data_IF_654293186366
#
_entry.id   IF_654293186366
#
_cell.length_a   1.000
_cell.length_b   1.000
_cell.length_c   1.000
_cell.angle_alpha   90.00
_cell.angle_beta   90.00
_cell.angle_gamma   90.00
#
_symmetry.space_group_name_H-M   'P 1'
#
loop_
_entity.id
_entity.type
_entity.pdbx_description
1 polymer ?
#
# COMPACT_ATOMS: atom_id res chain seq x y z
N UNK A 1 36.11 -2.43 2.99
CA UNK A 1 36.20 -1.91 1.32
C UNK A 1 34.65 -1.84 0.61
N UNK A 2 34.38 -0.34 0.05
CA UNK A 2 35.25 0.76 -0.42
C UNK A 2 34.98 0.68 -1.83
N UNK A 3 34.18 1.68 -1.52
CA UNK A 3 33.46 2.65 -2.94
C UNK A 3 33.26 4.07 -3.03
N UNK A 4 34.66 5.14 -2.74
CA UNK A 4 34.23 6.18 -3.07
C UNK A 4 33.45 7.16 -3.60
N UNK A 5 33.10 8.15 -3.22
CA UNK A 5 32.83 9.81 -3.96
C UNK A 5 33.16 10.05 -5.32
N UNK A 6 31.83 10.61 -5.88
CA UNK A 6 32.20 11.37 -6.98
C UNK A 6 31.42 12.90 -6.68
N UNK A 7 32.25 13.26 -6.55
CA UNK A 7 31.87 14.91 -6.77
C UNK A 7 30.95 15.33 -8.22
N UNK A 8 30.89 17.13 -8.28
CA UNK A 8 30.00 17.98 -8.89
C UNK A 8 30.98 18.61 -9.69
N UNK A 9 30.72 18.28 -11.07
CA UNK A 9 31.72 19.65 -12.05
C UNK A 9 30.70 20.65 -12.87
N UNK A 10 30.61 21.44 -13.21
CA UNK A 10 30.10 22.73 -13.69
C UNK A 10 30.76 22.57 -15.12
N UNK A 11 30.58 22.72 -16.00
CA UNK A 11 30.81 23.97 -17.35
C UNK A 11 29.86 24.45 -18.44
N UNK A 12 29.70 24.87 -18.71
CA UNK A 12 28.99 25.99 -20.10
C UNK A 12 29.21 25.52 -21.66
N UNK A 13 28.03 26.08 -22.79
CA UNK A 13 28.62 26.75 -23.42
C UNK A 13 28.00 25.92 -24.75
N UNK A 14 27.12 26.52 -25.72
CA UNK A 14 27.34 27.32 -27.05
C UNK A 14 27.18 25.68 -27.97
N UNK A 15 25.96 26.64 -28.90
CA UNK A 15 26.20 26.48 -30.37
C UNK A 15 25.09 25.40 -31.43
N UNK A 16 24.20 26.52 -32.40
CA UNK A 16 23.51 25.46 -32.74
C UNK A 16 23.71 25.07 -34.25
N UNK A 17 23.05 24.47 -35.25
CA UNK A 17 23.19 24.44 -36.25
C UNK A 17 21.89 23.79 -36.78
N UNK A 18 22.00 24.16 -38.46
CA UNK A 18 20.68 24.20 -39.40
C UNK A 18 20.73 22.92 -40.46
N UNK A 19 19.77 23.04 -41.08
CA UNK A 19 19.30 22.02 -42.30
C UNK A 19 19.71 22.00 -43.65
N UNK A 20 19.59 21.21 -44.49
CA UNK A 20 19.69 21.12 -46.30
C UNK A 20 19.00 20.59 -46.86
N UNK A 21 17.91 21.47 -47.63
CA UNK A 21 18.16 21.70 -49.00
C UNK A 21 18.15 19.92 -49.80
N UNK A 22 17.10 20.33 -50.96
CA UNK A 22 17.54 20.48 -52.26
C UNK A 22 16.43 20.01 -53.41
N UNK A 23 16.42 21.18 -54.72
CA UNK A 23 15.31 20.90 -55.55
C UNK A 23 15.82 20.74 -56.46
N UNK A 24 14.84 19.91 -57.66
CA UNK A 24 14.99 20.17 -59.25
C UNK A 24 13.84 20.93 -60.22
N UNK A 25 14.65 20.86 -61.55
CA UNK A 25 13.30 21.96 -62.20
C UNK A 25 12.83 21.17 -63.67
N UNK A 26 11.41 21.45 -64.10
CA UNK A 26 11.23 21.98 -65.71
C UNK A 26 11.57 20.94 -66.71
N UNK A 27 10.82 20.45 -67.64
CA UNK A 27 10.42 21.06 -68.72
C UNK A 27 9.03 20.72 -69.66
N UNK A 28 8.90 21.31 -70.84
CA UNK A 28 7.78 21.65 -71.27
C UNK A 28 7.11 21.10 -73.06
N UNK A 29 5.82 20.60 -73.58
CA UNK A 29 5.61 21.37 -74.57
C UNK A 29 4.55 19.99 -75.26
N UNK A 30 3.49 20.44 -75.73
CA UNK A 30 3.03 20.32 -76.82
C UNK A 30 2.40 18.83 -77.62
N UNK A 31 0.83 18.96 -77.92
CA UNK A 31 -0.58 18.76 -78.65
C UNK A 31 -0.04 18.34 -80.44
N UNK A 32 -0.69 17.43 -80.73
CA UNK A 32 -2.34 17.04 -81.68
C UNK A 32 -2.43 16.05 -81.97
N UNK A 33 -3.78 15.55 -82.84
CA UNK A 33 -4.54 14.91 -83.87
C UNK A 33 -4.82 13.57 -83.56
N UNK A 34 -6.26 13.38 -83.47
CA UNK A 34 -7.10 12.39 -83.88
C UNK A 34 -7.15 11.75 -85.57
N UNK A 35 -7.76 10.92 -86.28
CA UNK A 35 -8.57 10.20 -86.41
C UNK A 35 -9.09 8.41 -85.98
N UNK A 36 -10.07 8.58 -86.32
CA UNK A 36 -10.77 7.37 -86.79
C UNK A 36 -11.85 6.06 -86.14
N UNK A 37 -12.98 6.28 -85.76
CA UNK A 37 -14.01 5.00 -85.29
C UNK A 37 -14.14 4.18 -85.77
N UNK A 38 -14.49 2.67 -85.72
CA UNK A 38 -15.91 1.93 -85.92
C UNK A 38 -16.70 1.37 -84.61
N UNK A 39 -17.75 1.99 -84.98
CA UNK A 39 -19.63 1.87 -84.08
C UNK A 39 -19.39 0.20 -83.67
N UNK A 40 -19.98 0.06 -82.98
CA UNK A 40 -20.46 -1.36 -82.38
C UNK A 40 -20.33 -1.87 -81.06
N UNK A 41 -19.32 -1.40 -80.15
CA UNK A 41 -19.43 -1.56 -79.16
C UNK A 41 -20.17 0.25 -77.78
N UNK A 42 -21.12 0.31 -78.11
CA UNK A 42 -21.94 1.58 -78.05
C UNK A 42 -22.75 1.20 -77.00
N UNK A 43 -23.55 0.26 -76.68
CA UNK A 43 -24.70 -0.07 -75.63
C UNK A 43 -24.55 -0.91 -74.45
N UNK A 44 -22.98 -1.52 -74.98
CA UNK A 44 -22.39 -2.17 -73.26
C UNK A 44 -21.41 -1.19 -72.42
N UNK A 45 -20.77 -0.40 -72.84
CA UNK A 45 -20.58 0.53 -72.74
C UNK A 45 -21.14 1.75 -71.85
N UNK A 46 -22.44 1.87 -71.90
CA UNK A 46 -23.17 2.89 -71.18
C UNK A 46 -24.04 2.07 -70.22
N UNK A 47 -24.26 0.74 -70.25
CA UNK A 47 -24.65 0.31 -69.17
C UNK A 47 -23.78 -0.04 -68.12
N UNK A 48 -22.37 -0.62 -68.13
CA UNK A 48 -21.43 -0.65 -67.35
C UNK A 48 -20.68 0.61 -66.95
N UNK A 49 -21.20 2.18 -67.61
CA UNK A 49 -20.38 3.39 -67.42
C UNK A 49 -21.84 3.98 -66.44
N UNK A 50 -22.86 3.39 -66.46
CA UNK A 50 -24.07 3.64 -65.44
C UNK A 50 -24.34 3.15 -64.45
N UNK A 51 -23.46 1.52 -64.40
CA UNK A 51 -23.21 0.80 -63.37
C UNK A 51 -22.37 1.40 -62.71
N UNK A 52 -21.19 1.75 -63.22
CA UNK A 52 -19.76 2.74 -62.40
C UNK A 52 -20.25 3.96 -61.72
N UNK A 53 -21.55 4.57 -62.12
CA UNK A 53 -21.51 5.88 -62.63
C UNK A 53 -22.55 6.28 -60.74
N UNK A 54 -23.93 4.92 -60.64
CA UNK A 54 -24.56 4.43 -59.81
C UNK A 54 -23.13 3.82 -58.44
N UNK A 55 -22.13 3.03 -58.97
CA UNK A 55 -20.92 2.64 -57.87
C UNK A 55 -20.33 4.00 -57.21
N UNK A 56 -19.68 4.50 -58.23
CA UNK A 56 -19.42 5.74 -57.82
C UNK A 56 -20.08 7.43 -57.13
N UNK A 57 -21.33 7.07 -57.15
CA UNK A 57 -22.36 7.71 -56.66
C UNK A 57 -22.32 6.79 -54.98
N UNK A 58 -22.66 5.67 -55.09
CA UNK A 58 -22.78 5.29 -53.73
C UNK A 58 -21.32 5.02 -52.90
N UNK A 59 -19.85 4.98 -53.57
CA UNK A 59 -19.32 5.73 -52.86
C UNK A 59 -18.78 6.70 -52.40
N UNK A 60 -19.02 7.46 -53.26
CA UNK A 60 -19.16 9.11 -52.83
C UNK A 60 -20.34 9.57 -51.55
N UNK A 61 -21.60 8.45 -51.77
CA UNK A 61 -22.16 8.68 -50.36
C UNK A 61 -21.92 8.23 -49.23
N UNK A 62 -21.20 6.91 -49.62
CA UNK A 62 -20.42 5.88 -48.56
C UNK A 62 -19.52 7.31 -47.95
N UNK A 63 -18.37 8.08 -48.63
CA UNK A 63 -17.17 8.52 -48.62
C UNK A 63 -18.04 9.79 -47.30
N UNK A 64 -18.62 10.20 -48.46
CA UNK A 64 -19.27 11.66 -47.58
C UNK A 64 -20.28 11.02 -46.48
N UNK A 65 -20.74 10.24 -46.13
CA UNK A 65 -20.93 9.54 -44.83
C UNK A 65 -20.08 9.36 -44.13
N UNK A 66 -18.57 8.79 -44.51
CA UNK A 66 -17.69 8.40 -43.80
C UNK A 66 -16.81 9.77 -43.23
N UNK A 67 -17.08 10.88 -43.90
CA UNK A 67 -16.38 11.98 -43.89
C UNK A 67 -17.59 13.14 -42.97
N UNK A 68 -18.58 13.01 -43.65
CA UNK A 68 -19.93 13.59 -42.72
C UNK A 68 -20.32 13.14 -41.37
N UNK A 69 -19.95 13.34 -40.53
CA UNK A 69 -20.14 11.99 -39.56
C UNK A 69 -21.83 11.33 -39.37
N UNK A 70 -21.88 9.86 -39.33
CA UNK A 70 -23.15 9.11 -38.40
C UNK A 70 -22.17 8.43 -37.53
N UNK A 71 -21.78 8.87 -36.54
CA UNK A 71 -21.19 8.11 -35.54
C UNK A 71 -20.82 9.01 -33.74
N UNK A 72 -21.88 9.59 -33.78
CA UNK A 72 -22.52 10.59 -32.54
C UNK A 72 -23.80 10.70 -32.62
N UNK A 73 -24.89 9.30 -32.60
CA UNK A 73 -26.01 9.29 -31.89
C UNK A 73 -26.46 8.23 -30.82
N UNK A 74 -25.45 7.66 -30.15
CA UNK A 74 -25.20 7.08 -29.08
C UNK A 74 -23.92 7.70 -27.84
N UNK A 75 -23.29 8.76 -27.91
CA UNK A 75 -22.32 8.91 -27.28
C UNK A 75 -23.06 10.21 -26.25
N UNK A 76 -23.81 11.20 -26.56
CA UNK A 76 -24.42 12.05 -25.80
C UNK A 76 -25.49 11.46 -25.02
N UNK A 77 -25.71 10.66 -24.97
CA UNK A 77 -26.11 10.16 -23.41
C UNK A 77 -25.42 9.34 -22.62
N UNK A 78 -24.43 8.58 -22.96
CA UNK A 78 -23.52 7.64 -22.29
C UNK A 78 -22.55 8.94 -21.86
N UNK A 79 -21.96 10.24 -22.67
CA UNK A 79 -21.00 11.23 -21.97
C UNK A 79 -21.82 12.24 -20.92
N UNK A 80 -23.08 12.53 -21.47
CA UNK A 80 -23.85 13.31 -20.57
C UNK A 80 -24.30 12.41 -19.15
N UNK A 81 -24.15 10.94 -18.89
CA UNK A 81 -24.53 10.59 -17.97
C UNK A 81 -23.30 10.33 -17.21
N UNK A 82 -22.21 10.14 -18.23
CA UNK A 82 -20.90 10.24 -17.24
C UNK A 82 -20.56 11.38 -16.93
N UNK A 83 -20.84 12.56 -17.44
CA UNK A 83 -20.79 13.97 -16.69
C UNK A 83 -21.12 14.35 -15.69
N UNK A 84 -22.58 13.67 -15.70
CA UNK A 84 -23.55 13.78 -14.22
C UNK A 84 -22.75 12.87 -13.72
N UNK A 85 -22.15 11.94 -13.52
CA UNK A 85 -22.10 10.65 -12.64
C UNK A 85 -20.54 11.86 -12.30
N UNK A 86 -19.80 12.07 -12.90
CA UNK A 86 -18.68 12.97 -12.87
C UNK A 86 -19.20 13.99 -11.65
N UNK A 87 -20.37 15.39 -11.99
CA UNK A 87 -20.68 16.29 -11.06
C UNK A 87 -21.40 15.98 -9.90
N UNK A 88 -22.07 14.72 -9.75
CA UNK A 88 -22.47 13.83 -8.47
C UNK A 88 -21.64 13.26 -8.19
N UNK A 89 -20.62 12.91 -8.54
CA UNK A 89 -19.41 12.22 -7.63
C UNK A 89 -18.29 13.59 -7.18
N UNK A 90 -18.15 14.55 -7.89
CA UNK A 90 -17.98 15.95 -7.08
C UNK A 90 -18.33 16.35 -6.16
N UNK A 91 -19.87 16.50 -6.43
CA UNK A 91 -20.72 16.81 -5.22
C UNK A 91 -20.77 15.72 -3.87
N UNK A 92 -20.75 14.78 -4.25
CA UNK A 92 -20.46 14.10 -2.81
C UNK A 92 -19.35 13.89 -2.36
N UNK A 93 -17.99 14.03 -3.07
CA UNK A 93 -17.21 14.43 -2.47
C UNK A 93 -16.42 16.03 -1.96
N UNK A 94 -17.55 16.69 -2.34
CA UNK A 94 -17.79 18.21 -1.60
C UNK A 94 -18.55 17.72 -0.68
N UNK A 95 -19.56 17.27 -0.32
CA UNK A 95 -20.44 16.93 0.53
C UNK A 95 -19.92 16.26 1.74
N UNK A 96 -18.92 14.88 1.51
CA UNK A 96 -18.17 14.80 2.24
C UNK A 96 -16.84 15.60 2.72
N UNK A 97 -16.12 16.45 1.76
CA UNK A 97 -15.28 17.96 2.36
C UNK A 97 -16.47 18.82 3.38
N UNK A 98 -16.91 19.02 3.03
CA UNK A 98 -18.02 19.53 4.02
C UNK A 98 -18.66 19.89 5.04
N UNK A 99 -18.36 18.50 5.32
CA UNK A 99 -18.86 17.71 6.63
C UNK A 99 -17.80 18.30 7.81
N UNK A 100 -17.22 19.43 7.57
CA UNK A 100 -15.90 20.36 8.47
C UNK A 100 -16.97 21.41 8.74
N UNK A 101 -18.04 21.66 9.05
CA UNK A 101 -18.84 22.67 9.76
C UNK A 101 -18.02 23.79 11.18
N UNK A 102 -17.59 24.45 10.41
CA UNK A 102 -16.82 25.59 11.35
C UNK A 102 -17.57 25.96 12.27
N UNK A 103 -18.54 25.61 13.10
CA UNK A 103 -19.97 25.63 14.01
C UNK A 103 -20.55 25.07 14.72
N UNK A 104 -19.40 23.73 14.23
CA UNK A 104 -20.05 22.11 15.22
C UNK A 104 -19.85 22.75 16.43
N UNK A 105 -20.82 22.67 17.58
CA UNK A 105 -21.01 22.98 18.51
C UNK A 105 -20.32 22.35 19.67
N UNK A 106 -19.58 21.17 19.17
CA UNK A 106 -18.87 20.08 19.69
C UNK A 106 -17.91 20.06 19.36
N UNK A 107 -16.95 21.24 18.49
CA UNK A 107 -16.03 21.60 18.42
C UNK A 107 -15.86 22.88 19.50
N UNK A 108 -15.37 22.56 20.57
CA UNK A 108 -14.95 23.82 21.12
C UNK A 108 -13.37 24.07 20.99
N UNK A 109 -13.74 25.45 20.51
CA UNK A 109 -12.49 26.27 20.21
C UNK A 109 -11.15 25.33 20.87
N UNK A 110 -9.83 25.10 19.78
CA UNK A 110 -8.85 24.34 20.57
C UNK A 110 -8.31 24.83 21.54
N UNK A 111 -8.99 24.15 22.29
CA UNK A 111 -7.96 24.24 23.66
C UNK A 111 -6.62 23.79 23.86
N UNK A 112 -5.66 24.41 24.07
CA UNK A 112 -4.25 24.30 23.73
C UNK A 112 -4.33 23.35 25.11
N UNK A 113 -3.78 22.44 25.38
CA UNK A 113 -3.59 21.88 26.48
C UNK A 113 -2.80 22.58 27.51
N UNK A 114 -3.02 23.01 28.46
CA UNK A 114 -2.66 23.86 29.87
C UNK A 114 -1.16 23.00 29.50
N UNK A 115 0.13 23.55 29.35
CA UNK A 115 1.37 22.70 29.38
C UNK A 115 1.89 22.30 30.94
N UNK A 116 1.15 22.97 31.80
CA UNK A 116 1.23 22.16 32.87
C UNK A 116 0.51 21.29 33.86
N UNK A 117 -0.36 20.46 32.45
CA UNK A 117 -1.07 18.99 32.74
C UNK A 117 0.06 18.66 32.08
N UNK A 118 0.30 17.38 33.00
CA UNK A 118 0.88 16.14 32.05
C UNK A 118 -0.25 15.45 31.28
N UNK A 119 -0.16 14.87 30.06
CA UNK A 119 -0.83 13.96 28.97
C UNK A 119 -1.48 12.75 30.12
N UNK A 120 -2.22 12.03 29.41
CA UNK A 120 -2.41 10.63 29.90
C UNK A 120 -3.59 10.25 28.83
N UNK A 121 -3.10 8.71 28.76
CA UNK A 121 -3.98 7.42 27.75
C UNK A 121 -5.12 7.29 28.19
N UNK A 122 -5.59 7.64 29.87
CA UNK A 122 -6.51 7.53 30.87
C UNK A 122 -6.36 7.22 31.99
N UNK A 123 -7.58 6.63 32.93
CA UNK A 123 -7.07 6.67 34.27
C UNK A 123 -5.91 4.66 34.86
N UNK A 124 -5.00 5.34 35.61
CA UNK A 124 -3.66 4.32 35.71
C UNK A 124 -4.58 2.75 36.03
N UNK A 125 -4.25 1.71 35.41
CA UNK A 125 -4.73 0.53 35.70
C UNK A 125 -3.39 -0.45 35.93
N UNK A 126 -3.21 -1.08 37.31
CA UNK A 126 -1.58 -1.20 38.02
C UNK A 126 -2.46 -2.99 38.08
N UNK A 127 -3.42 -3.76 37.89
CA UNK A 127 -3.84 -4.96 38.11
C UNK A 127 -4.20 -5.75 36.76
N UNK A 128 -3.65 -5.34 35.71
CA UNK A 128 -4.43 -5.50 34.33
C UNK A 128 -4.49 -7.20 34.05
N UNK A 129 -3.04 -7.69 34.34
CA UNK A 129 -2.49 -9.26 34.38
C UNK A 129 -3.87 -9.78 35.42
N UNK A 130 -4.02 -9.46 36.49
CA UNK A 130 -5.19 -10.40 37.18
C UNK A 130 -5.94 -10.28 36.99
N UNK A 131 -6.71 -9.15 36.45
CA UNK A 131 -8.26 -8.98 35.97
C UNK A 131 -8.62 -9.84 35.00
N UNK A 132 -7.59 -9.53 33.54
CA UNK A 132 -7.90 -10.49 32.60
C UNK A 132 -7.55 -11.68 32.59
N UNK A 133 -6.57 -12.31 33.63
CA UNK A 133 -7.14 -13.92 33.79
C UNK A 133 -8.52 -14.24 34.63
N UNK A 134 -8.57 -13.29 35.34
CA UNK A 134 -9.95 -13.69 36.01
C UNK A 134 -11.17 -13.76 35.08
N UNK A 135 -10.87 -12.74 34.21
CA UNK A 135 -11.98 -12.51 32.48
C UNK A 135 -11.91 -13.94 31.87
N UNK A 136 -10.85 -14.35 31.53
CA UNK A 136 -10.22 -15.52 30.63
C UNK A 136 -11.26 -16.63 31.42
N UNK A 137 -10.74 -17.08 32.77
CA UNK A 137 -11.34 -18.41 33.49
C UNK A 137 -13.27 -18.10 33.69
N UNK A 138 -13.31 -16.93 33.20
CA UNK A 138 -14.67 -17.05 33.43
C UNK A 138 -15.43 -17.11 32.21
N UNK A 139 -14.70 -16.64 30.94
CA UNK A 139 -15.22 -16.89 29.70
C UNK A 139 -14.56 -17.89 28.78
N UNK A 140 -14.54 -19.29 29.40
CA UNK A 140 -13.88 -20.29 28.63
C UNK A 140 -14.06 -20.05 26.83
N UNK A 141 -15.24 -19.49 26.48
CA UNK A 141 -15.45 -19.73 25.03
C UNK A 141 -14.59 -18.25 24.09
N UNK A 142 -14.17 -17.38 24.72
CA UNK A 142 -13.31 -16.90 24.10
C UNK A 142 -11.72 -16.91 24.95
N UNK A 143 -11.60 -18.00 24.70
CA UNK A 143 -9.73 -18.24 24.67
C UNK A 143 -8.95 -17.51 23.98
N UNK A 144 -7.81 -17.23 24.80
CA UNK A 144 -6.18 -16.50 24.30
C UNK A 144 -5.47 -17.33 23.42
N UNK A 145 -5.76 -18.44 23.47
CA UNK A 145 -5.59 -19.53 22.26
C UNK A 145 -6.48 -20.46 21.85
N UNK A 146 -5.75 -20.46 20.43
CA UNK A 146 -7.10 -21.55 19.68
C UNK A 146 -5.99 -22.60 19.66
N UNK A 147 -5.84 -23.61 19.49
CA UNK A 147 -5.52 -25.20 18.77
C UNK A 147 -3.85 -24.37 19.31
N UNK A 148 -3.44 -24.47 20.35
CA UNK A 148 -2.34 -23.63 20.70
C UNK A 148 -1.56 -22.63 19.77
N UNK A 149 -2.15 -21.91 19.07
CA UNK A 149 -2.21 -20.57 18.32
C UNK A 149 -2.58 -19.56 19.56
N UNK A 150 -1.70 -18.36 19.78
CA UNK A 150 -2.22 -16.94 20.00
C UNK A 150 -2.95 -16.56 19.64
N UNK A 151 -4.30 -15.75 20.06
CA UNK A 151 -5.43 -14.88 19.50
C UNK A 151 -4.64 -13.61 18.85
N UNK A 152 -4.73 -13.51 17.80
CA UNK A 152 -3.89 -12.04 16.83
C UNK A 152 -5.12 -10.90 16.06
N UNK A 153 -5.02 -9.91 17.09
CA UNK A 153 -5.76 -8.61 16.32
C UNK A 153 -5.17 -7.76 15.73
N UNK A 154 -5.32 -7.98 14.29
CA UNK A 154 -4.79 -7.15 13.67
C UNK A 154 -5.48 -5.52 13.58
N UNK A 155 -4.51 -4.54 13.71
CA UNK A 155 -4.90 -3.41 13.61
C UNK A 155 -4.74 -2.58 13.13
N UNK A 156 -5.09 -1.82 11.97
CA UNK A 156 -4.68 -0.87 10.90
C UNK A 156 -5.95 0.62 11.02
N UNK A 157 -5.66 1.96 10.09
CA UNK A 157 -6.15 2.25 10.43
C UNK A 157 -6.19 3.84 9.13
N UNK A 158 -6.61 4.21 9.11
CA UNK A 158 -6.22 5.73 8.30
C UNK A 158 -6.95 6.92 8.83
N UNK A 159 -7.06 8.02 7.93
CA UNK A 159 -7.63 9.30 8.46
C UNK A 159 -9.37 9.53 8.38
N UNK A 160 -10.18 9.28 8.96
CA UNK A 160 -11.51 9.68 8.70
C UNK A 160 -11.83 10.64 7.65
N UNK A 161 -11.07 11.47 6.86
CA UNK A 161 -11.06 12.39 5.84
C UNK A 161 -10.77 12.03 4.98
N UNK A 162 -11.38 12.09 3.36
CA UNK A 162 -11.15 11.69 1.96
C UNK A 162 -9.55 12.05 1.94
N UNK A 163 -8.29 11.49 1.68
CA UNK A 163 -6.87 11.92 1.08
C UNK A 163 -6.91 12.71 0.15
N UNK A 164 -5.77 14.11 0.69
CA UNK A 164 -5.42 15.23 -0.23
C UNK A 164 -5.49 14.91 -1.54
N UNK A 165 -4.98 13.55 -2.02
CA UNK A 165 -4.55 13.37 -3.11
C UNK A 165 -5.67 11.97 -3.51
N UNK A 166 -6.10 12.32 -4.28
CA UNK A 166 -7.62 11.45 -4.29
C UNK A 166 -7.28 9.78 -5.09
N UNK A 167 -6.21 9.44 -5.15
CA UNK A 167 -5.56 8.03 -5.65
C UNK A 167 -5.08 7.58 -4.29
N UNK A 168 -5.04 8.75 -3.31
CA UNK A 168 -4.60 7.82 -1.85
C UNK A 168 -5.57 7.12 -1.85
N UNK A 169 -6.53 7.41 -1.31
CA UNK A 169 -7.96 6.29 -1.08
C UNK A 169 -8.22 5.02 -1.75
N UNK A 170 -7.42 5.21 -3.21
CA UNK A 170 -7.91 3.79 -4.11
C UNK A 170 -6.77 2.63 -3.64
N UNK A 171 -5.21 3.44 -2.72
CA UNK A 171 -4.36 2.48 -2.53
C UNK A 171 -4.75 2.33 -0.97
N UNK A 172 -5.38 3.01 -0.23
CA UNK A 172 -5.77 2.64 0.64
C UNK A 172 -6.91 1.10 0.74
N UNK A 173 -7.48 1.31 -0.09
CA UNK A 173 -8.79 0.02 -0.73
C UNK A 173 -8.14 -0.87 -1.13
N UNK A 174 -6.70 -0.59 -1.45
CA UNK A 174 -5.69 -2.18 -2.04
C UNK A 174 -5.15 -2.73 -1.17
N UNK A 175 -4.27 -1.72 -0.08
CA UNK A 175 -4.26 -1.85 1.40
C UNK A 175 -4.84 -2.82 2.45
N UNK A 176 -5.93 -2.55 2.28
CA UNK A 176 -6.83 -2.88 3.31
C UNK A 176 -7.28 -4.42 2.74
N UNK A 177 -7.63 -4.62 1.26
CA UNK A 177 -7.77 -5.81 0.57
C UNK A 177 -6.80 -7.08 0.78
N UNK A 178 -5.47 -6.66 0.30
CA UNK A 178 -4.21 -7.34 0.94
C UNK A 178 -4.15 -7.98 2.38
N UNK A 179 -4.97 -6.34 3.04
CA UNK A 179 -4.32 -7.27 4.77
C UNK A 179 -5.47 -8.31 5.17
N UNK A 180 -7.13 -7.65 4.61
CA UNK A 180 -8.16 -9.26 4.63
C UNK A 180 -7.61 -10.08 4.35
N UNK A 181 -7.34 -10.32 2.35
CA UNK A 181 -6.91 -11.91 2.47
C UNK A 181 -5.42 -12.38 2.72
N UNK A 182 -4.68 -11.74 3.59
CA UNK A 182 -3.76 -12.58 4.31
C UNK A 182 -4.53 -12.91 5.84
N UNK A 183 -5.55 -12.01 6.36
CA UNK A 183 -5.69 -12.66 7.49
C UNK A 183 -6.70 -13.07 7.72
N UNK A 184 -7.95 -13.42 6.51
CA UNK A 184 -8.62 -14.66 6.42
C UNK A 184 -7.61 -15.65 5.98
N UNK A 185 -6.69 -16.13 5.33
CA UNK A 185 -5.91 -16.96 4.98
C UNK A 185 -5.66 -17.38 6.26
N UNK A 186 -5.29 -16.89 7.17
CA UNK A 186 -4.16 -17.23 8.82
C UNK A 186 -5.21 -17.18 9.69
N UNK A 187 -6.67 -16.83 9.72
CA UNK A 187 -7.37 -16.73 10.74
C UNK A 187 -7.04 -15.90 11.99
N UNK A 188 -6.83 -14.29 11.19
CA UNK A 188 -6.78 -13.43 11.82
C UNK A 188 -7.76 -12.35 12.22
N UNK A 189 -8.20 -11.71 13.24
CA UNK A 189 -9.24 -10.45 12.97
C UNK A 189 -8.82 -9.54 12.93
N UNK A 190 -9.42 -8.55 12.14
CA UNK A 190 -8.68 -7.53 11.57
C UNK A 190 -9.97 -6.22 12.42
N UNK A 191 -9.11 -5.13 12.76
CA UNK A 191 -9.82 -3.68 12.95
C UNK A 191 -9.08 -2.73 12.16
N UNK A 192 -9.93 -2.20 11.91
CA UNK A 192 -9.77 -0.42 11.03
C UNK A 192 -10.24 0.51 11.28
N UNK A 193 -9.74 1.58 12.11
CA UNK A 193 -10.24 2.50 12.22
C UNK A 193 -9.97 3.65 11.80
N UNK A 194 -11.02 4.27 11.47
CA UNK A 194 -11.09 5.49 10.98
C UNK A 194 -11.74 7.11 11.77
N UNK A 195 -11.67 6.29 13.20
CA UNK A 195 -11.99 7.74 13.91
C UNK A 195 -10.80 7.83 14.66
N UNK A 196 -10.71 9.32 15.02
CA UNK A 196 -9.86 10.16 15.90
C UNK A 196 -10.38 9.90 17.48
N UNK A 197 -9.53 8.87 18.04
CA UNK A 197 -9.99 8.61 19.18
C UNK A 197 -9.79 9.48 20.79
N UNK A 198 -9.05 10.39 19.92
CA UNK A 198 -7.72 11.65 20.77
C UNK A 198 -7.43 12.59 19.88
N UNK A 199 -8.02 13.71 20.00
CA UNK A 199 -7.40 14.89 19.62
C UNK A 199 -6.04 15.47 19.35
N UNK A 200 -5.49 15.17 20.76
CA UNK A 200 -4.03 15.44 20.47
C UNK A 200 -2.91 14.81 20.29
N UNK A 201 -3.69 13.27 20.10
CA UNK A 201 -2.62 12.26 19.72
C UNK A 201 -3.05 12.02 18.14
N UNK A 202 -2.95 13.07 17.52
CA UNK A 202 -3.23 13.27 15.58
C UNK A 202 -2.04 12.42 14.88
N UNK A 203 -1.93 12.10 13.85
CA UNK A 203 -1.54 11.35 12.86
C UNK A 203 -0.49 10.40 13.54
N UNK A 204 0.19 10.36 13.41
CA UNK A 204 0.91 8.42 13.42
C UNK A 204 0.75 8.19 15.06
N UNK A 205 0.48 9.08 15.98
CA UNK A 205 0.31 9.16 17.39
C UNK A 205 -0.94 8.54 17.60
N UNK A 206 -1.82 8.54 16.57
CA UNK A 206 -3.23 8.29 17.01
C UNK A 206 -3.59 6.43 17.31
N UNK A 207 -2.50 5.56 16.86
CA UNK A 207 -2.40 4.10 17.04
C UNK A 207 -2.12 4.17 18.47
N UNK A 208 -1.43 4.68 19.92
CA UNK A 208 -1.22 4.46 20.95
C UNK A 208 -2.53 4.82 21.36
N UNK A 209 -3.83 5.38 21.68
CA UNK A 209 -5.02 5.54 22.36
C UNK A 209 -5.91 3.97 21.79
N UNK A 210 -5.78 4.01 20.60
CA UNK A 210 -6.39 2.71 19.88
C UNK A 210 -5.72 1.55 20.60
N UNK A 211 -4.51 1.32 20.38
CA UNK A 211 -4.26 -0.01 21.12
C UNK A 211 -4.87 -0.01 22.40
N UNK A 212 -4.21 1.12 22.94
CA UNK A 212 -4.65 1.05 24.71
C UNK A 212 -6.41 0.30 24.52
N UNK A 213 -7.37 1.11 24.10
CA UNK A 213 -8.45 0.48 23.86
C UNK A 213 -9.00 -0.58 23.94
N UNK A 214 -8.43 -1.10 22.75
CA UNK A 214 -8.11 -2.36 21.74
C UNK A 214 -7.71 -3.29 22.99
N UNK A 215 -7.19 -3.39 23.78
CA UNK A 215 -6.28 -3.67 25.13
C UNK A 215 -7.44 -4.28 26.04
N UNK A 216 -7.95 -3.52 26.17
CA UNK A 216 -9.17 -3.36 27.20
C UNK A 216 -10.17 -3.85 27.08
N UNK A 217 -10.50 -3.72 25.58
CA UNK A 217 -12.30 -4.20 25.34
C UNK A 217 -12.08 -5.78 24.34
N UNK A 218 -10.53 -6.30 24.45
CA UNK A 218 -10.59 -7.86 23.72
C UNK A 218 -9.57 -8.18 24.63
N UNK A 219 -10.02 -8.62 26.23
CA UNK A 219 -9.33 -9.61 27.21
C UNK A 219 -8.67 -10.79 26.49
N UNK A 220 -9.80 -11.30 25.58
CA UNK A 220 -9.42 -12.89 24.79
C UNK A 220 -8.32 -12.20 23.57
N UNK A 221 -8.14 -11.50 23.46
CA UNK A 221 -6.92 -11.54 22.54
C UNK A 221 -5.19 -11.13 23.27
N UNK A 222 -4.57 -12.22 22.73
CA UNK A 222 -2.91 -11.89 23.13
C UNK A 222 -1.84 -11.37 22.41
N UNK A 223 -2.47 -11.09 21.34
CA UNK A 223 -1.18 -9.81 20.54
C UNK A 223 -2.06 -9.31 19.89
N UNK A 224 -1.99 -7.86 19.91
CA UNK A 224 -2.36 -6.60 18.87
C UNK A 224 -1.29 -6.46 17.82
N UNK A 225 -1.52 -6.46 16.90
CA UNK A 225 -0.26 -6.48 15.70
C UNK A 225 -0.72 -5.27 15.04
N UNK A 226 -0.10 -4.28 15.17
CA UNK A 226 -0.26 -2.55 14.98
C UNK A 226 0.24 -3.12 13.34
N UNK A 227 -0.40 -2.84 12.57
CA UNK A 227 0.16 -2.22 10.79
C UNK A 227 0.02 -1.05 9.93
N UNK A 228 0.75 -0.53 9.10
CA UNK A 228 0.42 0.76 9.17
C UNK A 228 -0.09 0.78 7.33
N UNK A 229 -1.28 1.52 6.95
CA UNK A 229 -1.72 1.87 6.10
C UNK A 229 -0.90 1.41 4.64
N UNK A 230 0.24 1.90 4.74
CA UNK A 230 0.80 1.90 3.35
C UNK A 230 2.24 0.54 3.59
N UNK A 231 1.90 -0.26 4.84
CA UNK A 231 2.28 -1.53 5.03
C UNK A 231 1.66 -2.24 4.19
N UNK A 232 2.40 -3.52 3.52
CA UNK A 232 1.69 -4.59 2.57
C UNK A 232 2.00 -5.95 2.65
N UNK A 233 0.99 -6.86 2.90
CA UNK A 233 1.39 -8.64 2.91
C UNK A 233 2.27 -8.91 1.86
N UNK A 234 3.72 -9.27 1.79
CA UNK A 234 4.29 -9.87 0.20
C UNK A 234 4.51 -10.81 0.41
N UNK A 235 4.66 -11.27 1.38
CA UNK A 235 4.47 -13.14 1.67
C UNK A 235 2.94 -13.37 2.36
N UNK A 236 1.85 -14.48 1.64
CA UNK A 236 0.29 -14.95 2.14
C UNK A 236 0.81 -16.06 2.68
N UNK A 237 1.96 -16.96 2.96
CA UNK A 237 1.95 -17.98 3.27
C UNK A 237 2.76 -17.88 4.79
N UNK A 238 3.37 -17.21 4.94
CA UNK A 238 4.63 -16.59 5.94
C UNK A 238 3.68 -16.50 7.04
N UNK A 239 3.79 -17.43 8.27
CA UNK A 239 3.09 -17.26 9.41
C UNK A 239 3.94 -16.83 10.84
N UNK A 240 3.82 -15.82 11.40
CA UNK A 240 4.72 -15.24 12.71
C UNK A 240 5.40 -16.37 13.08
N UNK A 241 6.58 -16.88 13.67
CA UNK A 241 7.03 -18.03 14.82
C UNK A 241 6.67 -17.39 16.07
N UNK A 242 5.11 -17.06 16.65
CA UNK A 242 4.74 -16.55 17.91
C UNK A 242 5.73 -17.31 19.03
N UNK A 243 5.81 -18.89 19.07
CA UNK A 243 6.44 -19.71 19.84
C UNK A 243 8.02 -18.86 20.11
N UNK A 244 8.82 -18.04 19.43
CA UNK A 244 10.20 -17.50 19.43
C UNK A 244 9.75 -16.18 20.27
N UNK A 245 8.95 -15.68 21.15
CA UNK A 245 8.54 -14.45 21.58
C UNK A 245 7.83 -14.74 22.45
N UNK A 246 7.92 -16.21 23.40
CA UNK A 246 6.90 -16.53 24.27
C UNK A 246 7.45 -15.28 25.61
N UNK A 247 8.77 -15.50 25.72
CA UNK A 247 8.99 -14.29 26.63
C UNK A 247 9.00 -12.66 26.85
N UNK A 248 8.67 -12.82 25.27
CA UNK A 248 8.71 -10.74 25.17
C UNK A 248 7.22 -10.67 24.98
N UNK A 249 6.79 -9.32 24.86
CA UNK A 249 6.01 -8.40 25.27
C UNK A 249 5.86 -7.04 23.83
N UNK A 250 6.82 -6.80 23.23
CA UNK A 250 6.73 -6.02 21.98
C UNK A 250 7.93 -6.87 21.54
N UNK A 251 7.20 -7.01 20.09
CA UNK A 251 7.93 -7.26 18.96
C UNK A 251 7.61 -6.28 17.86
N UNK A 252 9.54 -5.92 17.46
CA UNK A 252 9.37 -4.77 16.46
C UNK A 252 10.60 -5.17 15.95
N UNK A 253 10.30 -4.80 14.13
CA UNK A 253 11.36 -5.59 13.29
C UNK A 253 12.59 -4.22 13.83
N UNK A 254 13.95 -4.70 14.10
CA UNK A 254 14.96 -3.59 14.37
C UNK A 254 16.48 -4.33 14.16
N UNK A 255 17.33 -3.61 13.72
CA UNK A 255 18.90 -3.74 13.73
C UNK A 255 19.68 -3.69 15.18
N UNK A 256 20.05 -4.47 15.78
CA UNK A 256 20.88 -4.17 16.95
C UNK A 256 22.25 -3.32 17.13
N UNK A 257 22.85 -3.44 15.84
CA UNK A 257 23.79 -2.53 15.81
C UNK A 257 23.46 -1.20 15.42
N UNK A 258 22.39 -0.81 15.00
CA UNK A 258 21.53 0.52 14.83
C UNK A 258 21.09 1.10 16.00
N UNK A 259 20.80 0.28 16.77
CA UNK A 259 20.07 0.46 18.04
C UNK A 259 21.17 1.31 19.10
N UNK A 260 21.93 0.15 19.34
CA UNK A 260 22.80 0.13 20.73
C UNK A 260 23.88 0.88 20.10
N UNK A 261 24.42 0.35 19.00
CA UNK A 261 25.92 1.06 18.68
C UNK A 261 25.77 2.54 18.18
N UNK A 262 25.16 2.73 16.92
CA UNK A 262 24.78 3.96 16.33
C UNK A 262 23.33 4.83 17.21
N UNK A 263 22.93 4.16 17.74
CA UNK A 263 21.49 5.12 18.43
C UNK A 263 20.38 6.04 16.94
N UNK A 264 20.44 5.11 16.22
CA UNK A 264 19.69 5.87 14.81
C UNK A 264 18.22 5.97 14.78
N UNK A 265 17.74 6.79 14.91
CA UNK A 265 16.31 6.88 14.38
C UNK A 265 15.28 5.92 13.72
N UNK A 266 16.47 5.28 12.55
CA UNK A 266 15.74 4.16 12.28
C UNK A 266 16.06 3.13 12.40
N UNK A 267 16.32 2.68 13.52
CA UNK A 267 17.22 1.36 14.63
C UNK A 267 15.84 0.43 14.39
N UNK A 268 14.67 0.77 14.81
CA UNK A 268 13.56 0.04 14.58
C UNK A 268 12.28 0.45 13.75
N UNK A 269 11.27 -0.40 13.48
CA UNK A 269 10.09 0.65 13.02
C UNK A 269 8.84 0.19 13.29
N UNK A 270 8.36 1.33 13.76
CA UNK A 270 6.52 1.03 14.48
C UNK A 270 5.87 1.23 13.57
N UNK A 271 5.84 0.75 12.33
CA UNK A 271 4.82 0.34 11.52
C UNK A 271 4.49 -0.92 10.81
N UNK A 272 5.12 -2.08 11.52
CA UNK A 272 4.66 -3.28 12.06
C UNK A 272 5.14 -4.06 13.47
N UNK A 273 4.14 -3.71 14.26
CA UNK A 273 4.76 -4.48 15.35
C UNK A 273 3.97 -5.22 16.22
N UNK A 274 4.17 -5.96 17.26
CA UNK A 274 3.51 -6.97 17.70
C UNK A 274 3.59 -6.29 19.52
N UNK A 275 2.04 -6.06 20.28
CA UNK A 275 1.82 -5.93 21.51
C UNK A 275 1.44 -6.87 22.30
N UNK A 276 1.74 -7.60 23.32
CA UNK A 276 1.32 -8.91 24.03
C UNK A 276 0.26 -7.90 25.14
N UNK A 277 -0.75 -8.40 25.41
CA UNK A 277 -1.66 -7.63 25.90
C UNK A 277 -2.09 -8.25 27.46
N UNK A 278 -1.26 -7.45 28.20
CA UNK A 278 -0.53 -7.88 29.64
C UNK A 278 -0.55 -5.83 30.37
N UNK A 279 -0.27 -6.08 31.47
CA UNK A 279 0.15 -4.91 32.14
C UNK A 279 1.22 -4.14 31.91
N UNK A 280 2.54 -5.23 31.64
CA UNK A 280 3.71 -3.92 30.89
C UNK A 280 3.32 -3.79 30.17
N UNK A 281 2.47 -4.39 28.74
CA UNK A 281 1.96 -3.36 27.48
C UNK A 281 1.31 -1.76 27.76
N UNK A 282 0.43 -1.79 28.71
CA UNK A 282 -0.31 -0.73 29.45
C UNK A 282 1.07 0.35 29.96
N UNK A 283 1.88 -0.15 30.46
CA UNK A 283 2.84 0.73 31.46
C UNK A 283 3.86 1.17 30.22
N UNK A 284 4.26 0.60 29.14
CA UNK A 284 4.46 1.06 27.82
C UNK A 284 4.46 2.03 27.30
N UNK A 285 2.90 2.12 27.03
CA UNK A 285 2.02 2.96 26.10
C UNK A 285 2.53 3.93 27.31
N UNK A 286 1.68 3.77 28.51
CA UNK A 286 2.36 5.48 29.63
C UNK A 286 3.34 6.03 29.26
N UNK A 287 4.32 5.40 29.36
CA UNK A 287 5.46 5.87 29.07
C UNK A 287 5.93 6.48 27.52
N UNK A 288 5.45 5.67 26.71
CA UNK A 288 5.51 6.36 25.22
C UNK A 288 4.57 7.45 24.73
N UNK A 289 3.70 7.55 25.32
CA UNK A 289 2.91 8.66 24.55
C UNK A 289 3.06 10.37 25.40
N UNK A 290 4.11 10.58 25.98
CA UNK A 290 4.59 11.97 26.37
C UNK A 290 4.96 12.57 25.46
N UNK A 291 5.59 12.29 24.50
CA UNK A 291 6.60 13.03 23.26
C UNK A 291 5.17 13.57 22.52
N UNK A 292 4.18 13.04 21.96
CA UNK A 292 2.88 12.98 21.30
C UNK A 292 1.62 13.82 21.10
N UNK A 293 1.72 14.41 22.66
CA UNK A 293 0.21 15.54 22.42
C UNK A 293 0.83 16.68 21.11
N UNK A 294 0.03 17.04 20.05
CA UNK A 294 0.20 17.61 19.43
C UNK A 294 0.68 19.16 19.86
N UNK A 295 1.13 20.58 18.94
CA UNK A 295 1.81 21.80 19.36
C UNK A 295 3.01 21.33 20.24
N UNK A 296 3.23 22.78 21.09
CA UNK A 296 4.40 22.58 21.41
C UNK A 296 5.10 21.78 22.04
N UNK A 297 4.39 20.94 22.66
CA UNK A 297 4.81 19.97 23.15
C UNK A 297 5.43 18.62 22.47
N UNK A 298 5.25 18.18 21.27
CA UNK A 298 5.73 17.48 20.25
C UNK A 298 7.06 18.02 19.60
N UNK A 299 6.27 19.47 19.21
CA UNK A 299 7.77 20.19 18.78
C UNK A 299 8.84 20.22 19.79
N UNK A 300 9.04 20.53 20.91
CA UNK A 300 9.93 20.79 22.05
C UNK A 300 10.43 19.13 22.18
N UNK A 301 9.56 17.93 21.60
CA UNK A 301 10.12 16.61 21.83
C UNK A 301 10.72 16.27 20.34
N UNK A 302 10.38 16.40 19.62
CA UNK A 302 11.42 16.31 18.37
C UNK A 302 12.69 17.19 18.38
N UNK A 303 12.92 18.25 18.81
CA UNK A 303 14.40 18.62 19.14
C UNK A 303 15.04 17.71 19.95
N UNK A 304 14.55 17.51 21.14
CA UNK A 304 15.34 16.30 21.90
C UNK A 304 15.29 15.24 20.99
N UNK A 305 14.53 14.69 20.06
CA UNK A 305 15.08 13.24 19.90
C UNK A 305 15.85 13.80 18.61
N UNK A 306 16.25 14.85 17.98
CA UNK A 306 17.01 15.20 16.72
C UNK A 306 18.27 15.25 17.37
N UNK A 307 18.36 15.80 18.94
CA UNK A 307 19.32 15.95 19.28
C UNK A 307 19.87 14.49 20.05
N UNK A 308 19.59 13.68 20.15
CA UNK A 308 19.89 12.30 20.80
C UNK A 308 19.86 10.88 19.77
N UNK A 309 19.74 10.80 18.49
CA UNK A 309 19.15 10.39 17.38
C UNK A 309 19.92 10.58 16.63
N UNK A 310 20.71 9.51 15.99
CA UNK A 310 21.54 9.81 14.63
C UNK A 310 20.58 9.80 13.72
N UNK A 311 21.21 10.93 12.68
CA UNK A 311 20.47 10.91 11.50
C UNK A 311 19.06 11.15 11.12
N UNK A 312 18.59 11.27 12.39
CA UNK A 312 17.14 12.01 12.44
C UNK A 312 17.18 13.27 11.68
N UNK A 313 16.42 13.84 10.69
CA UNK A 313 16.07 15.08 10.56
C UNK A 313 15.22 16.07 11.32
N UNK A 314 14.98 17.12 11.30
CA UNK A 314 14.33 18.36 12.24
C UNK A 314 12.82 18.08 11.96
N UNK A 315 11.84 17.56 12.49
CA UNK A 315 10.62 18.03 12.50
C UNK A 315 10.12 17.66 13.65
N UNK A 316 8.71 17.45 14.07
CA UNK A 316 8.42 17.28 15.49
C UNK A 316 8.31 15.58 15.68
N UNK A 317 8.16 15.88 16.69
CA UNK A 317 8.19 14.18 17.36
C UNK A 317 7.02 13.28 16.89
N UNK A 318 7.97 11.86 16.44
CA UNK A 318 7.53 10.71 15.70
C UNK A 318 7.26 9.68 17.16
N UNK A 319 6.26 8.60 16.93
CA UNK A 319 6.19 7.52 17.89
C UNK A 319 7.36 6.88 17.66
N UNK A 320 8.01 6.51 16.12
CA UNK A 320 9.11 5.67 15.90
C UNK A 320 10.43 5.88 16.84
N UNK A 321 10.73 7.29 16.74
CA UNK A 321 11.61 7.92 17.68
C UNK A 321 11.59 8.09 18.36
N UNK A 322 10.40 8.39 18.97
CA UNK A 322 10.28 8.42 20.36
C UNK A 322 10.12 6.99 21.74
N UNK A 323 9.90 5.88 20.70
CA UNK A 323 9.81 4.61 21.68
C UNK A 323 11.66 4.49 21.08
N UNK A 324 12.09 4.56 19.98
CA UNK A 324 13.96 4.19 20.32
C UNK A 324 14.17 5.02 21.47
N UNK A 325 14.11 6.51 21.57
CA UNK A 325 14.60 6.99 22.73
C UNK A 325 14.21 6.84 24.07
N UNK A 326 13.07 6.24 24.35
CA UNK A 326 12.54 5.63 25.62
C UNK A 326 13.34 4.24 25.90
N UNK A 327 13.60 3.31 24.78
CA UNK A 327 14.33 2.01 25.11
C UNK A 327 15.97 2.42 25.19
N UNK A 328 16.15 3.55 24.70
CA UNK A 328 17.53 3.54 25.04
C UNK A 328 17.96 4.04 26.24
N UNK A 329 16.99 5.28 26.40
CA UNK A 329 17.22 5.70 27.89
C UNK A 329 16.52 4.95 29.10
N UNK A 330 15.45 3.99 29.43
CA UNK A 330 15.17 3.32 30.30
C UNK A 330 15.62 1.61 29.41
N UNK A 331 16.76 1.19 29.13
CA UNK A 331 16.81 0.00 28.72
C UNK A 331 16.97 -0.22 30.02
N UNK A 332 17.23 -0.95 30.81
CA UNK A 332 17.37 -2.15 31.89
C UNK A 332 15.54 -1.75 32.62
N UNK A 333 14.75 -1.10 32.09
CA UNK A 333 13.23 -1.20 32.79
C UNK A 333 12.02 -1.67 31.13
N UNK A 334 13.18 -1.61 30.41
CA UNK A 334 11.82 -2.07 29.21
C UNK A 334 12.43 -3.28 28.08
N UNK A 335 13.77 -3.50 27.81
CA UNK A 335 14.40 -3.94 27.15
C UNK A 335 14.71 -4.96 27.40
N UNK A 336 14.36 -5.95 28.22
CA UNK A 336 13.96 -7.65 28.65
C UNK A 336 12.76 -7.68 28.01
N UNK A 337 11.71 -7.12 28.08
CA UNK A 337 10.75 -7.42 27.24
C UNK A 337 10.65 -7.00 25.57
N UNK A 338 11.42 -6.38 25.37
CA UNK A 338 11.34 -6.59 24.22
C UNK A 338 12.12 -7.42 22.88
N UNK A 339 11.84 -7.61 21.77
CA UNK A 339 12.39 -8.72 20.55
C UNK A 339 12.81 -7.74 19.82
N UNK A 340 13.85 -7.41 19.36
CA UNK A 340 14.22 -7.14 17.71
C UNK A 340 14.11 -7.49 16.54
N UNK A 341 13.40 -8.09 15.98
CA UNK A 341 13.18 -8.60 15.16
C UNK A 341 14.25 -8.59 13.72
N UNK A 342 14.87 -9.38 13.18
CA UNK A 342 15.97 -9.20 11.96
C UNK A 342 15.95 -10.30 11.31
N UNK A 343 15.27 -11.59 11.39
CA UNK A 343 15.61 -12.71 10.82
C UNK A 343 14.20 -13.04 9.87
N UNK A 344 13.19 -11.89 9.97
CA UNK A 344 12.66 -11.78 8.45
C UNK A 344 12.17 -10.36 8.42
N UNK A 345 11.34 -9.83 7.23
CA UNK A 345 10.66 -8.66 7.26
C UNK A 345 9.23 -8.47 7.97
N UNK A 346 9.85 -8.50 8.88
CA UNK A 346 8.04 -7.79 10.22
C UNK A 346 7.88 -6.53 9.43
N UNK A 347 9.15 -5.82 8.84
CA UNK A 347 9.07 -4.32 7.98
C UNK A 347 10.06 -4.44 7.29
N UNK A 348 9.78 -4.11 6.10
CA UNK A 348 10.78 -4.57 5.34
C UNK A 348 10.40 -3.01 4.10
N UNK A 349 11.76 -2.47 3.98
CA UNK A 349 12.11 -0.99 3.13
C UNK A 349 11.99 -1.20 2.13
N UNK A 350 10.57 -0.93 1.03
CA UNK A 350 9.89 -0.83 -0.17
C UNK A 350 11.57 -0.51 -1.09
N UNK A 351 12.09 0.12 -0.93
CA UNK A 351 12.80 1.36 -1.92
C UNK A 351 14.15 -0.49 -2.22
N UNK A 352 14.32 -1.01 -1.18
CA UNK A 352 15.39 -2.08 -1.58
C UNK A 352 14.68 -3.54 -2.05
N UNK A 353 13.32 -3.95 -1.72
CA UNK A 353 13.21 -4.86 -2.36
C UNK A 353 12.16 -4.58 -3.65
N UNK A 354 11.35 -3.80 -3.71
CA UNK A 354 10.70 -3.73 -5.07
C UNK A 354 11.00 -4.18 -6.18
N UNK A 355 12.47 -3.96 -6.77
CA UNK A 355 12.70 -4.00 -7.47
C UNK A 355 13.61 -5.58 -7.78
N UNK A 356 13.56 -6.15 -6.67
CA UNK A 356 13.66 -7.57 -6.88
C UNK A 356 12.78 -8.22 -6.75
N UNK A 357 11.45 -8.07 -7.05
CA UNK A 357 10.41 -9.16 -7.21
C UNK A 357 10.19 -10.00 -8.14
N UNK A 358 10.67 -9.62 -9.57
CA UNK A 358 10.82 -10.45 -10.74
C UNK A 358 11.67 -11.73 -10.40
N UNK A 359 13.08 -11.37 -10.05
CA UNK A 359 13.78 -12.15 -9.35
C UNK A 359 13.44 -13.29 -8.17
N UNK A 360 12.86 -12.84 -7.50
CA UNK A 360 12.06 -13.58 -6.49
C UNK A 360 11.10 -14.52 -6.66
N UNK A 361 10.22 -14.20 -7.85
CA UNK A 361 9.43 -15.22 -8.35
C UNK A 361 10.31 -16.19 -9.36
N UNK A 362 11.17 -15.66 -9.77
CA UNK A 362 12.48 -16.86 -10.66
C UNK A 362 12.67 -18.13 -9.63
N UNK A 363 13.53 -17.06 -8.46
CA UNK A 363 14.58 -18.16 -7.85
C UNK A 363 13.83 -18.82 -6.47
N UNK A 364 12.67 -18.06 -6.52
CA UNK A 364 12.36 -18.62 -4.54
C UNK A 364 10.75 -18.88 -4.60
N UNK A 365 9.95 -18.80 -3.41
CA UNK A 365 8.80 -18.89 -3.42
C UNK A 365 8.40 -18.63 -2.04
N UNK A 366 7.21 -18.05 -2.05
CA UNK A 366 6.39 -17.87 -0.45
C UNK A 366 6.24 -18.85 0.26
N UNK A 367 6.62 -18.23 1.78
CA UNK A 367 7.08 -18.79 3.37
C UNK A 367 7.70 -18.72 3.62
N UNK A 368 8.98 -17.53 3.37
CA UNK A 368 10.52 -17.31 3.95
C UNK A 368 10.05 -16.12 4.26
N UNK A 369 9.81 -15.53 4.20
CA UNK A 369 9.30 -14.08 5.22
C UNK A 369 10.61 -12.91 4.89
N UNK A 370 11.96 -13.74 4.20
CA UNK A 370 13.18 -12.63 4.43
C UNK A 370 13.58 -11.75 2.78
N UNK A 371 14.74 -11.83 2.62
CA UNK A 371 15.56 -11.08 1.46
C UNK A 371 14.87 -11.88 0.09
N UNK A 372 14.86 -13.41 0.53
CA UNK A 372 14.46 -13.91 -0.68
C UNK A 372 12.62 -13.61 -0.88
N UNK A 373 11.97 -13.47 -0.32
CA UNK A 373 10.28 -13.80 -0.27
C UNK A 373 10.09 -12.67 1.14
N UNK A 374 9.72 -11.24 0.74
CA UNK A 374 9.50 -10.02 2.12
C UNK A 374 8.47 -11.00 2.45
N UNK A 375 8.30 -10.72 4.11
CA UNK A 375 7.18 -11.13 4.66
C UNK A 375 5.90 -9.51 4.44
N UNK A 376 6.42 -8.33 4.89
CA UNK A 376 6.35 -7.23 4.67
C UNK A 376 6.83 -6.16 3.68
N UNK A 377 6.15 -5.55 2.74
CA UNK A 377 6.53 -4.73 2.16
C UNK A 377 6.50 -3.18 2.97
N UNK A 378 7.00 -2.36 3.41
CA UNK A 378 6.56 -0.81 3.50
C UNK A 378 6.96 0.26 3.04
N UNK A 379 6.32 0.85 2.82
CA UNK A 379 5.89 2.17 1.71
C UNK A 379 6.31 3.61 2.35
N UNK A 380 7.16 3.23 3.55
CA UNK A 380 7.80 4.49 4.11
C UNK A 380 8.39 5.76 3.49
N UNK A 381 7.81 6.71 3.97
CA UNK A 381 8.00 8.32 3.01
C UNK A 381 7.44 7.91 2.00
N UNK A 382 6.33 7.16 0.98
CA UNK A 382 5.48 7.63 -0.11
C UNK A 382 4.47 8.57 0.25
N UNK A 383 3.91 8.31 1.73
CA UNK A 383 2.80 9.24 2.05
C UNK A 383 1.48 9.10 0.75
N UNK A 384 1.22 8.56 0.22
CA UNK A 384 0.08 8.34 -0.85
C UNK A 384 -1.17 8.74 -0.12
N UNK A 385 -2.05 9.04 0.61
CA UNK A 385 -2.90 9.93 1.19
C UNK A 385 -2.88 11.27 1.39
N UNK A 386 -1.46 11.56 1.32
CA UNK A 386 -0.89 13.17 1.98
C UNK A 386 -0.35 13.64 0.56
N UNK A 387 -0.30 15.13 0.78
CA UNK A 387 -0.31 15.81 0.39
C UNK A 387 1.54 16.51 0.10
N UNK A 388 2.65 16.03 0.71
CA UNK A 388 3.83 15.86 0.55
C UNK A 388 4.32 14.37 1.19
N UNK A 389 5.44 14.02 0.03
CA UNK A 389 6.27 12.83 0.49
C UNK A 389 7.74 12.60 -0.07
N UNK A 390 8.40 12.00 0.62
CA UNK A 390 9.67 11.84 0.14
C UNK A 390 10.34 11.43 -0.77
N UNK A 391 9.14 11.04 -1.28
CA UNK A 391 9.94 9.98 -2.67
C UNK A 391 9.35 10.31 -3.82
N UNK A 392 9.08 10.64 -4.94
CA UNK A 392 8.21 10.94 -6.18
C UNK A 392 7.03 9.84 -6.32
N UNK A 393 5.79 10.43 -6.21
CA UNK A 393 5.00 10.02 -6.18
C UNK A 393 4.66 8.39 -7.11
N UNK A 394 4.80 9.03 -8.53
CA UNK A 394 5.10 7.96 -9.51
C UNK A 394 5.47 6.62 -9.27
N UNK A 395 7.11 6.37 -8.94
CA UNK A 395 7.96 6.06 -8.36
C UNK A 395 6.82 5.25 -7.12
N UNK A 396 6.21 5.42 -6.34
CA UNK A 396 6.07 5.37 -4.81
C UNK A 396 4.55 4.22 -5.63
N UNK A 397 3.73 4.90 -6.23
CA UNK A 397 2.53 4.90 -6.88
C UNK A 397 2.73 3.03 -7.33
N UNK A 398 3.56 3.37 -8.51
CA UNK A 398 3.62 2.10 -9.48
C UNK A 398 4.98 0.97 -8.35
N UNK A 399 5.31 1.06 -7.42
CA UNK A 399 6.13 0.16 -6.93
C UNK A 399 4.63 -0.17 -5.52
N UNK A 400 4.10 0.56 -5.23
CA UNK A 400 2.85 -0.46 -4.49
C UNK A 400 1.82 -0.98 -5.12
N UNK A 401 1.63 -0.76 -6.82
CA UNK A 401 1.21 -1.48 -7.55
C UNK A 401 1.95 -2.38 -7.77
N UNK A 402 3.03 -2.91 -7.73
CA UNK A 402 3.88 -4.10 -7.81
C UNK A 402 3.84 -4.81 -6.74
N UNK A 403 3.96 -4.25 -5.50
CA UNK A 403 3.89 -5.14 -4.43
C UNK A 403 2.93 -5.47 -4.34
N UNK A 404 1.18 -4.74 -4.67
CA UNK A 404 -0.18 -5.27 -4.24
C UNK A 404 -0.35 -6.75 -5.17
N UNK A 405 -0.43 -6.38 -6.63
CA UNK A 405 0.00 -7.33 -7.74
C UNK A 405 0.87 -8.88 -7.15
N UNK A 406 2.02 -8.67 -6.46
CA UNK A 406 2.78 -9.43 -6.23
C UNK A 406 2.31 -10.92 -4.78
N UNK A 407 1.88 -10.04 -4.30
CA UNK A 407 0.83 -10.71 -3.01
C UNK A 407 -0.77 -11.05 -3.61
N UNK A 408 -1.53 -10.42 -4.41
CA UNK A 408 -2.72 -10.71 -5.08
C UNK A 408 -2.01 -12.15 -6.45
N UNK A 409 -1.42 -12.34 -6.57
CA UNK A 409 -0.87 -13.19 -7.26
C UNK A 409 -0.69 -14.41 -6.88
N UNK A 410 -0.21 -14.50 -5.38
CA UNK A 410 -0.56 -15.59 -4.09
C UNK A 410 -1.73 -15.90 -4.17
N UNK A 411 -2.85 -14.74 -3.72
CA UNK A 411 -4.21 -15.25 -3.44
C UNK A 411 -4.93 -15.48 -4.47
N UNK A 412 -4.85 -14.86 -5.81
CA UNK A 412 -5.35 -15.45 -7.14
C UNK A 412 -5.10 -16.61 -7.98
N UNK A 413 -3.85 -17.21 -7.57
CA UNK A 413 -3.19 -18.52 -7.60
C UNK A 413 -4.31 -19.65 -7.37
N UNK A 414 -4.72 -19.76 -6.28
CA UNK A 414 -5.76 -20.47 -5.33
C UNK A 414 -7.21 -20.37 -6.89
N UNK A 415 -7.80 -19.74 -7.63
CA UNK A 415 -8.93 -19.16 -8.42
C UNK A 415 -8.17 -20.00 -9.42
N UNK A 416 -6.89 -19.79 -10.20
CA UNK A 416 -6.65 -20.29 -10.78
C UNK A 416 -6.31 -19.03 -12.08
N UNK A 417 -5.96 -17.69 -11.60
CA UNK A 417 -5.70 -16.73 -12.18
C UNK A 417 -4.21 -16.28 -11.43
N UNK A 418 -3.79 -15.04 -12.51
CA UNK A 418 -2.44 -14.58 -12.04
C UNK A 418 -2.60 -12.75 -12.93
N UNK A 419 -2.16 -11.72 -12.10
CA UNK A 419 -1.61 -10.58 -13.05
C UNK A 419 -1.04 -10.95 -14.32
N UNK A 420 -1.46 -10.38 -15.50
CA UNK A 420 -0.53 -10.39 -16.24
C UNK A 420 0.79 -9.68 -16.75
N UNK A 421 1.20 -9.21 -15.19
CA UNK A 421 2.37 -8.51 -14.95
C UNK A 421 2.34 -7.63 -13.82
N UNK A 422 3.32 -7.19 -12.77
CA UNK A 422 3.45 -6.85 -11.32
C UNK A 422 2.69 -5.09 -11.51
N UNK A 423 3.38 -4.53 -12.79
CA UNK A 423 2.18 -3.17 -13.05
C UNK A 423 0.92 -3.45 -13.81
N UNK A 424 0.06 -4.68 -14.00
CA UNK A 424 -0.88 -4.87 -14.73
C UNK A 424 -2.06 -4.88 -13.77
N UNK A 425 -3.36 -3.60 -13.90
CA UNK A 425 -4.38 -5.05 -13.29
C UNK A 425 -5.39 -5.93 -13.75
N UNK A 426 -5.01 -5.83 -15.18
CA UNK A 426 -5.49 -7.30 -15.75
C UNK A 426 -4.91 -8.65 -15.55
N UNK A 427 -5.61 -9.56 -14.97
CA UNK A 427 -5.64 -11.18 -14.89
C UNK A 427 -5.72 -11.86 -16.50
N UNK A 428 -5.07 -12.62 -16.17
CA UNK A 428 -4.61 -14.04 -17.37
C UNK A 428 -5.00 -15.25 -16.16
N UNK A 429 -6.17 -16.40 -16.89
CA UNK A 429 -5.47 -17.93 -16.75
C UNK A 429 -5.12 -17.97 -16.36
N UNK A 430 -4.30 -19.34 -15.41
CA UNK A 430 -3.12 -20.14 -15.46
C UNK A 430 -3.46 -21.35 -15.70
N UNK A 431 -4.41 -21.65 -15.75
CA UNK A 431 -5.10 -23.37 -15.64
C UNK A 431 -6.39 -23.38 -16.47
N UNK A 432 -6.90 -24.37 -17.05
CA UNK A 432 -8.07 -24.63 -17.88
C UNK A 432 -9.31 -24.92 -16.67
N UNK A 433 -10.48 -24.30 -17.31
CA UNK A 433 -11.57 -25.13 -16.15
C UNK A 433 -11.74 -26.09 -16.53
N UNK A 434 -12.09 -27.23 -15.06
CA UNK A 434 -12.76 -28.22 -15.25
C UNK A 434 -13.52 -28.39 -14.40
N UNK A 435 -14.48 -29.63 -15.03
CA UNK A 435 -15.59 -30.38 -14.17
C UNK A 435 -15.34 -31.16 -12.90
N UNK A 436 -13.74 -31.35 -12.58
CA UNK A 436 -13.72 -31.84 -11.27
C UNK A 436 -12.67 -31.07 -10.46
N UNK A 437 -13.02 -30.05 -9.49
CA UNK A 437 -12.46 -29.22 -9.35
C UNK A 437 -11.69 -29.28 -8.26
N UNK A 438 -12.40 -30.43 -7.39
CA UNK A 438 -11.54 -31.07 -5.92
C UNK A 438 -10.52 -31.79 -6.23
N UNK A 439 -10.42 -32.57 -7.53
CA UNK A 439 -9.31 -32.98 -7.36
C UNK A 439 -7.44 -32.64 -7.74
N UNK A 440 -7.71 -31.37 -7.53
CA UNK A 440 -6.26 -30.83 -7.73
C UNK A 440 -6.37 -29.37 -6.15
N UNK A 441 -7.14 -29.62 -5.37
CA UNK A 441 -7.15 -28.70 -4.50
C UNK A 441 -5.80 -28.24 -3.08
N UNK A 442 -5.23 -29.96 -3.03
CA UNK A 442 -3.92 -29.85 -2.22
C UNK A 442 -2.86 -29.37 -3.18
N UNK A 443 -2.69 -29.62 -4.24
CA UNK A 443 -1.90 -28.93 -5.42
C UNK A 443 -1.90 -27.32 -5.21
N UNK A 444 -2.89 -26.85 -5.25
CA UNK A 444 -3.15 -25.01 -5.19
C UNK A 444 -3.24 -24.76 -3.85
N UNK A 445 -3.28 -25.18 -2.66
CA UNK A 445 -3.52 -24.85 -1.45
C UNK A 445 -2.47 -24.25 -0.90
N UNK A 446 -2.49 -23.14 -0.40
CA UNK A 446 -1.20 -22.27 0.05
C UNK A 446 -1.10 -22.48 1.24
N UNK A 447 -2.26 -22.78 2.20
CA UNK A 447 -2.42 -22.84 3.17
C UNK A 447 -1.49 -24.52 3.71
N UNK A 448 -1.40 -25.47 2.69
CA UNK A 448 -1.16 -27.09 3.10
C UNK A 448 0.64 -27.25 2.28
N UNK A 449 0.74 -26.17 1.53
CA UNK A 449 2.05 -26.71 1.27
C UNK A 449 3.26 -26.21 2.36
N UNK A 450 3.08 -25.60 3.46
CA UNK A 450 3.82 -26.45 4.45
C UNK A 450 4.49 -27.22 5.21
N UNK A 451 3.25 -28.31 5.44
CA UNK A 451 2.82 -29.86 5.52
C UNK A 451 4.43 -30.28 4.81
N UNK A 452 4.61 -30.66 3.61
CA UNK A 452 5.03 -31.49 2.64
C UNK A 452 6.74 -30.87 2.63
N UNK A 453 6.69 -29.97 3.65
CA UNK A 453 8.69 -29.74 3.39
C UNK A 453 9.69 -30.30 4.19
N UNK A 454 8.80 -31.08 5.24
CA UNK A 454 9.36 -31.98 6.56
C UNK A 454 9.83 -33.00 6.20
N UNK A 455 9.35 -33.73 5.07
CA UNK A 455 9.84 -34.99 4.27
C UNK A 455 10.93 -35.00 3.34
N UNK A 456 12.09 -35.13 4.50
CA UNK A 456 13.33 -36.08 3.39
C UNK A 456 12.89 -37.25 3.48
N UNK A 457 13.71 -37.66 2.16
CA UNK A 457 13.27 -39.12 1.57
C UNK A 457 13.72 -40.23 2.73
N UNK A 458 13.59 -41.58 2.84
CA UNK A 458 14.77 -41.74 3.67
C UNK A 458 16.25 -42.66 2.91
N UNK A 459 17.01 -41.65 3.37
CA UNK A 459 18.48 -42.09 2.90
C UNK A 459 18.31 -44.19 2.70
N UNK A 460 18.50 -44.79 1.30
CA UNK A 460 18.44 -45.94 1.17
C UNK A 460 20.55 -46.55 1.33
#
# INVERSE_FOLDING_TARGET
MGLDNISAQKRAGGGGNSLPTTAATANARRSRGFPGIPRGRQIQKTFNNIKITILCGFVTILVLRGTIGIGNLGSSEADAVNQNIIEETNRILAEIRSDGDPNDPDDPAETQINPNVTYTLGPKIVNWNQERKVWLDQNPEFPNYVNKRARILLVTGSPPKPCDNPIGDHYLLKAIKNKIDYCRLHGIEIIYNIAHLDKELAGYWAKLPLIRRLMLSHPEVEWIWWMDSDALFTDMVFEIPLEKYDNYNLVVHGYPDLMFNQKSWIALNTGSFLFRNCQWSLDLLDAWAPMGPKGPIREEAGKILTANLKGRPAFEADDQSALIYLLLSQKDQWMDKVFLENSYYLHGYWAGLVDRYEEMIEKYHPGLGDERWPFVTHFVGCKPCGSYGDYPVERCLSSMERAFNFADNQVLKLYGFRHRGLLSPKIKRIRNETTTPLDSVDQNNIRRQVLHGSNAPPTK
#
